data_IF_980676199945
#
_entry.id   IF_980676199945
#
_cell.length_a   1.000
_cell.length_b   1.000
_cell.length_c   1.000
_cell.angle_alpha   90.00
_cell.angle_beta   90.00
_cell.angle_gamma   90.00
#
_symmetry.space_group_name_H-M   'P 1'
#
loop_
_entity.id
_entity.type
_entity.pdbx_description
1 polymer ?
#
# COMPACT_ATOMS: atom_id res chain seq x y z
N UNK A 1 -28.55 46.51 13.78
CA UNK A 1 -27.68 45.32 13.27
C UNK A 1 -29.04 44.07 14.50
N UNK A 2 -30.00 44.38 13.90
CA UNK A 2 -31.11 42.70 15.48
C UNK A 2 -32.02 42.39 14.10
N UNK A 3 -31.75 41.39 13.22
CA UNK A 3 -32.01 40.46 12.40
C UNK A 3 -31.59 39.33 12.78
N UNK A 4 -31.01 38.94 13.82
CA UNK A 4 -30.29 37.46 14.23
C UNK A 4 -31.12 36.37 14.78
N UNK A 5 -32.47 36.65 15.29
CA UNK A 5 -33.16 35.83 15.96
C UNK A 5 -34.44 35.47 16.08
N UNK A 6 -34.47 35.29 14.67
CA UNK A 6 -35.75 34.49 14.42
C UNK A 6 -35.90 33.21 13.73
N UNK A 7 -34.34 32.83 13.38
CA UNK A 7 -34.14 31.74 12.47
C UNK A 7 -33.90 30.70 13.43
N UNK A 8 -34.27 30.72 14.78
CA UNK A 8 -33.57 29.60 15.39
C UNK A 8 -34.57 29.10 16.73
N UNK A 9 -35.54 27.86 15.72
CA UNK A 9 -35.59 26.76 16.56
C UNK A 9 -37.24 25.85 16.42
N UNK A 10 -37.82 26.55 14.58
CA UNK A 10 -38.94 25.23 14.58
C UNK A 10 -38.35 24.42 12.91
N UNK A 11 -37.49 24.79 12.02
CA UNK A 11 -37.10 24.19 11.12
C UNK A 11 -36.52 22.91 10.72
N UNK A 12 -35.35 22.79 11.84
CA UNK A 12 -34.12 22.10 11.44
C UNK A 12 -34.53 20.54 11.72
N UNK A 13 -36.06 20.37 12.33
CA UNK A 13 -36.31 18.92 12.43
C UNK A 13 -36.69 18.20 11.07
N UNK A 14 -36.45 19.12 9.91
CA UNK A 14 -37.40 18.57 8.79
C UNK A 14 -36.00 17.67 7.82
N UNK A 15 -34.43 18.31 7.70
CA UNK A 15 -33.76 17.34 7.38
C UNK A 15 -33.48 16.07 8.29
N UNK A 16 -34.37 15.43 8.45
CA UNK A 16 -33.38 14.24 9.37
C UNK A 16 -34.63 12.72 8.98
N UNK A 17 -33.56 11.62 8.97
CA UNK A 17 -34.52 10.66 8.74
C UNK A 17 -35.40 10.63 10.16
N UNK A 18 -36.49 9.93 9.80
CA UNK A 18 -37.56 9.34 10.81
C UNK A 18 -37.06 8.81 12.60
N UNK A 19 -36.86 9.60 13.02
CA UNK A 19 -36.21 9.28 14.56
C UNK A 19 -37.03 8.93 15.25
N UNK A 20 -36.67 8.02 16.48
CA UNK A 20 -38.00 7.31 16.91
C UNK A 20 -38.55 8.29 18.02
N UNK A 21 -38.13 9.37 18.19
CA UNK A 21 -39.14 10.96 18.65
C UNK A 21 -39.93 11.67 17.84
N UNK A 22 -39.72 11.52 16.04
CA UNK A 22 -40.86 11.39 15.26
C UNK A 22 -41.71 10.11 15.14
N UNK A 23 -41.40 8.87 15.65
CA UNK A 23 -42.64 7.92 15.49
C UNK A 23 -43.60 8.14 16.85
N UNK A 24 -43.24 8.31 17.72
CA UNK A 24 -43.37 8.82 18.89
C UNK A 24 -45.10 10.20 18.56
N UNK A 25 -43.91 10.43 17.93
CA UNK A 25 -45.55 12.06 17.64
C UNK A 25 -46.31 11.31 16.50
N UNK A 26 -46.43 10.13 16.18
CA UNK A 26 -47.25 9.74 14.47
C UNK A 26 -46.46 9.69 13.11
N UNK A 27 -45.28 10.55 13.42
CA UNK A 27 -44.60 10.22 11.89
C UNK A 27 -44.31 8.85 11.84
N UNK A 28 -44.75 7.66 11.33
CA UNK A 28 -44.28 6.66 10.94
C UNK A 28 -43.18 6.39 9.92
N UNK A 29 -43.73 6.82 8.84
CA UNK A 29 -43.02 7.50 7.40
C UNK A 29 -42.88 9.05 7.00
N UNK A 30 -42.38 8.75 5.98
CA UNK A 30 -41.71 10.09 5.44
C UNK A 30 -43.02 10.66 4.58
N UNK A 31 -44.28 10.35 4.34
CA UNK A 31 -45.33 10.18 3.87
C UNK A 31 -46.17 11.20 4.74
N UNK A 32 -45.81 10.69 6.22
CA UNK A 32 -46.96 11.40 7.36
C UNK A 32 -46.64 12.86 7.63
N UNK A 33 -44.63 13.21 6.88
CA UNK A 33 -44.35 14.61 7.44
C UNK A 33 -45.39 15.36 6.59
N UNK A 34 -45.36 16.73 7.56
CA UNK A 34 -46.27 17.83 6.76
C UNK A 34 -46.19 18.25 5.53
N UNK A 35 -46.69 18.71 4.77
CA UNK A 35 -46.29 19.18 3.24
C UNK A 35 -45.29 20.78 3.31
N UNK A 36 -45.55 21.25 4.16
CA UNK A 36 -44.64 22.56 4.57
C UNK A 36 -43.08 22.49 4.88
N UNK A 37 -42.88 21.16 5.63
CA UNK A 37 -41.72 20.31 5.42
C UNK A 37 -40.97 19.83 4.13
N UNK A 38 -41.72 19.29 3.81
CA UNK A 38 -41.50 18.60 2.52
C UNK A 38 -41.54 18.97 1.60
N UNK A 39 -41.86 20.43 0.95
CA UNK A 39 -41.74 21.92 0.53
C UNK A 39 -40.32 22.49 0.81
N UNK A 40 -40.16 22.67 2.06
CA UNK A 40 -38.50 23.55 2.37
C UNK A 40 -37.90 22.73 2.13
N UNK A 41 -37.78 21.32 2.19
CA UNK A 41 -36.68 20.80 1.72
C UNK A 41 -36.82 20.38 0.39
N UNK A 42 -37.10 20.58 -0.32
CA UNK A 42 -37.12 20.52 -1.70
C UNK A 42 -36.93 21.65 -1.80
N UNK A 43 -37.36 23.25 -1.61
CA UNK A 43 -36.57 24.30 -1.87
C UNK A 43 -35.37 24.51 -1.20
N UNK A 44 -35.13 23.85 -0.28
CA UNK A 44 -33.52 24.23 0.65
C UNK A 44 -33.04 22.72 0.73
N UNK A 45 -32.23 22.55 -0.77
CA UNK A 45 -31.49 21.00 -0.21
C UNK A 45 -30.26 21.60 -0.05
N UNK A 46 -29.57 22.66 0.34
CA UNK A 46 -28.31 23.10 0.80
C UNK A 46 -28.18 23.18 2.25
N UNK A 47 -27.34 22.95 3.20
CA UNK A 47 -27.03 23.52 4.32
C UNK A 47 -26.04 24.68 4.04
N UNK A 48 -26.73 26.04 5.20
CA UNK A 48 -25.70 26.82 5.44
C UNK A 48 -24.66 26.45 5.86
N UNK A 49 -24.24 25.08 6.66
CA UNK A 49 -23.17 24.92 7.40
C UNK A 49 -22.02 24.48 6.48
N UNK A 50 -21.04 24.59 6.60
CA UNK A 50 -20.14 23.83 6.36
C UNK A 50 -19.27 22.51 6.94
N UNK A 51 -18.95 21.14 6.03
CA UNK A 51 -18.88 19.82 6.87
C UNK A 51 -17.18 20.33 6.85
N UNK A 52 -16.90 20.44 7.76
CA UNK A 52 -14.81 20.58 8.12
C UNK A 52 -14.71 19.48 8.34
N UNK A 53 -13.15 19.21 7.86
CA UNK A 53 -12.66 18.10 8.19
C UNK A 53 -11.88 17.58 9.43
N UNK A 54 -11.99 16.59 10.00
CA UNK A 54 -11.45 16.83 11.78
C UNK A 54 -9.98 17.45 11.81
N UNK A 55 -10.30 18.07 13.16
CA UNK A 55 -9.56 18.61 13.46
C UNK A 55 -9.19 19.45 12.44
N UNK A 56 -10.15 20.39 11.04
CA UNK A 56 -9.95 21.54 10.68
C UNK A 56 -9.03 21.67 9.58
N UNK A 57 -8.09 20.29 9.45
CA UNK A 57 -7.54 20.42 9.12
C UNK A 57 -6.92 19.29 7.59
N UNK A 58 -6.51 19.38 6.55
CA UNK A 58 -6.26 17.92 5.30
C UNK A 58 -5.26 17.28 6.44
N UNK A 59 -5.12 15.87 6.36
CA UNK A 59 -4.64 14.99 6.72
C UNK A 59 -3.23 14.67 6.11
N UNK A 60 -2.94 15.07 4.86
CA UNK A 60 -1.93 15.02 3.84
C UNK A 60 -2.55 16.13 2.78
N UNK A 61 -1.62 16.98 1.95
CA UNK A 61 -1.38 17.40 1.01
C UNK A 61 -0.22 17.17 0.27
N UNK A 62 -0.15 16.40 -0.96
CA UNK A 62 0.58 16.29 -2.15
C UNK A 62 0.88 17.57 -2.39
N UNK A 63 2.29 18.04 -3.18
CA UNK A 63 2.59 18.86 -3.96
C UNK A 63 3.27 18.57 -5.17
N UNK A 64 3.51 17.07 -5.65
CA UNK A 64 3.85 16.65 -7.03
C UNK A 64 2.66 15.59 -7.81
N UNK A 65 2.45 15.56 -7.17
CA UNK A 65 1.26 14.01 -7.36
C UNK A 65 -0.24 14.48 -7.61
N UNK A 66 -0.46 13.98 -8.35
CA UNK A 66 -1.96 13.62 -8.80
C UNK A 66 -2.75 12.72 -8.45
N UNK A 67 -3.67 12.48 -6.77
CA UNK A 67 -4.87 11.22 -7.00
C UNK A 67 -5.40 11.44 -7.22
N UNK A 68 -5.82 9.99 -7.96
CA UNK A 68 -7.18 9.80 -8.65
C UNK A 68 -8.15 8.80 -7.32
N UNK A 69 -7.64 7.85 -6.85
CA UNK A 69 -8.51 7.08 -5.73
C UNK A 69 -7.28 6.81 -4.01
N UNK A 70 -8.91 6.76 -3.92
CA UNK A 70 -8.33 6.24 -2.10
C UNK A 70 -8.66 5.04 -1.23
N UNK A 71 -7.82 4.09 -1.00
CA UNK A 71 -8.67 2.87 0.13
C UNK A 71 -7.85 3.19 1.24
N UNK A 72 -8.50 2.86 2.42
CA UNK A 72 -7.69 2.54 3.70
C UNK A 72 -7.74 1.24 3.93
N UNK A 73 -6.40 1.32 4.57
CA UNK A 73 -6.00 -0.09 4.75
C UNK A 73 -6.92 -0.63 6.53
N UNK A 74 -6.85 -1.91 6.83
CA UNK A 74 -6.49 -2.11 8.65
C UNK A 74 -5.82 -1.50 9.15
N UNK A 75 -6.78 -1.06 10.90
CA UNK A 75 -5.83 -0.02 11.71
C UNK A 75 -4.85 -1.53 11.93
N UNK A 76 -3.26 -0.56 11.88
CA UNK A 76 -2.21 -1.33 13.05
C UNK A 76 -2.19 -1.18 13.89
N UNK A 77 -1.91 -1.71 14.80
CA UNK A 77 -1.42 -1.80 16.42
C UNK A 77 -0.18 -2.41 16.64
N UNK A 78 0.66 -1.63 16.67
CA UNK A 78 2.07 -1.76 16.30
C UNK A 78 2.93 -2.04 18.04
N UNK A 79 2.57 -2.10 18.46
CA UNK A 79 3.14 -2.57 20.54
C UNK A 79 2.30 -2.73 21.18
N UNK A 80 3.04 -3.28 22.72
CA UNK A 80 2.39 -2.83 23.55
C UNK A 80 1.95 -1.38 24.51
N UNK A 81 2.72 -0.59 23.27
CA UNK A 81 2.18 1.60 23.69
C UNK A 81 0.90 1.61 23.10
N UNK A 82 0.49 0.90 22.47
CA UNK A 82 -0.79 1.18 22.13
C UNK A 82 -1.00 2.32 21.05
N UNK A 83 0.53 2.48 20.20
CA UNK A 83 0.15 3.09 19.01
C UNK A 83 -0.11 2.70 17.94
N UNK A 84 -1.24 3.33 17.28
CA UNK A 84 -2.29 3.24 16.22
C UNK A 84 -2.04 3.65 14.96
N UNK A 85 -1.24 3.07 14.31
CA UNK A 85 -0.91 3.47 12.66
C UNK A 85 -2.20 3.34 11.68
N UNK A 86 -2.27 4.57 10.93
CA UNK A 86 -3.41 4.34 9.91
C UNK A 86 -2.89 4.51 8.74
N UNK A 87 -3.22 3.08 7.48
CA UNK A 87 -2.28 3.43 6.92
C UNK A 87 -3.35 3.60 5.53
N UNK A 88 -2.98 4.18 4.56
CA UNK A 88 -3.70 4.97 3.38
C UNK A 88 -3.10 4.44 1.89
N UNK A 89 -3.47 3.82 1.36
CA UNK A 89 -3.44 3.27 -0.31
C UNK A 89 -4.01 4.67 -1.13
N UNK A 90 -3.19 5.68 -1.68
CA UNK A 90 -3.60 6.79 -3.03
C UNK A 90 -3.16 6.17 -4.54
N UNK A 91 -4.21 5.78 -5.13
CA UNK A 91 -3.78 5.47 -6.44
C UNK A 91 -3.47 6.78 -7.42
N UNK A 92 -2.40 7.16 -8.60
CA UNK A 92 -2.15 8.87 -9.19
C UNK A 92 -2.81 8.71 -10.56
N UNK A 93 -2.37 9.40 -11.18
CA UNK A 93 -2.45 9.48 -12.73
C UNK A 93 -1.96 8.73 -13.15
N UNK A 94 -0.59 8.62 -12.80
CA UNK A 94 0.50 8.10 -13.76
C UNK A 94 0.40 6.33 -13.65
N UNK A 95 -0.48 5.85 -12.95
CA UNK A 95 -0.04 4.23 -12.51
C UNK A 95 0.44 3.65 -11.56
N UNK A 96 0.94 5.29 -10.69
CA UNK A 96 1.83 4.94 -9.58
C UNK A 96 0.82 4.85 -8.44
N UNK A 97 1.16 3.72 -7.20
CA UNK A 97 0.45 3.22 -6.22
C UNK A 97 1.34 3.97 -4.76
N UNK A 98 0.69 4.46 -4.25
CA UNK A 98 1.57 5.34 -2.63
C UNK A 98 0.87 4.65 -1.51
N UNK A 99 1.62 3.93 -0.34
CA UNK A 99 1.37 3.87 0.88
C UNK A 99 1.81 5.13 2.00
N UNK A 100 0.58 5.71 2.28
CA UNK A 100 0.92 6.76 3.27
C UNK A 100 0.34 5.92 4.72
N UNK A 101 1.43 6.56 5.83
CA UNK A 101 1.07 5.82 6.92
C UNK A 101 0.56 7.27 7.76
N UNK A 102 -0.30 7.27 8.34
CA UNK A 102 -0.44 8.37 9.39
C UNK A 102 -0.10 7.85 10.70
N UNK A 103 0.12 8.95 11.66
CA UNK A 103 0.61 8.25 13.37
C UNK A 103 0.70 9.91 13.48
N UNK A 104 0.33 9.86 14.78
CA UNK A 104 -0.04 11.48 15.96
C UNK A 104 0.81 12.50 15.29
N UNK A 105 2.49 12.10 15.15
CA UNK A 105 3.26 12.70 14.69
C UNK A 105 3.27 13.58 13.21
N UNK A 106 2.41 13.09 12.60
CA UNK A 106 2.12 13.82 11.07
C UNK A 106 2.31 12.00 10.05
N UNK A 107 2.19 12.54 8.87
CA UNK A 107 1.63 11.75 7.58
C UNK A 107 3.28 11.50 7.11
N UNK A 108 3.17 10.36 6.18
CA UNK A 108 4.18 10.21 5.19
C UNK A 108 4.15 9.15 4.32
N UNK A 109 5.07 9.30 3.06
CA UNK A 109 4.58 8.25 2.44
C UNK A 109 5.30 7.15 2.51
N UNK A 110 5.34 5.79 3.06
CA UNK A 110 6.01 4.87 3.40
C UNK A 110 6.86 4.10 1.83
N UNK A 111 5.82 3.93 1.01
CA UNK A 111 6.19 3.33 -0.30
C UNK A 111 5.82 3.76 -1.71
N UNK A 112 6.42 3.52 -2.79
CA UNK A 112 5.58 4.17 -3.97
C UNK A 112 5.85 2.77 -4.97
N UNK A 113 5.17 2.41 -5.50
CA UNK A 113 5.40 1.20 -6.51
C UNK A 113 4.44 1.69 -8.22
N UNK A 114 5.43 2.00 -9.11
CA UNK A 114 4.83 1.95 -10.14
C UNK A 114 4.42 0.71 -10.75
N UNK A 115 2.78 0.95 -10.96
CA UNK A 115 2.17 -0.74 -11.34
C UNK A 115 2.17 -0.69 -12.83
N UNK A 116 1.50 0.71 -13.43
CA UNK A 116 0.84 1.21 -14.71
C UNK A 116 1.28 2.30 -15.34
N UNK A 117 1.27 2.31 -16.45
CA UNK A 117 1.33 3.38 -17.18
C UNK A 117 0.36 4.46 -17.76
N UNK A 118 -0.72 4.23 -17.34
CA UNK A 118 -1.91 4.58 -17.21
C UNK A 118 -2.64 4.88 -15.44
N UNK A 119 -3.50 6.08 -15.72
CA UNK A 119 -4.48 6.47 -14.38
C UNK A 119 -5.17 5.07 -13.61
N UNK A 120 -4.77 4.87 -12.32
CA UNK A 120 -5.48 4.04 -11.35
C UNK A 120 -6.85 4.62 -11.53
N UNK A 121 -8.10 3.78 -11.64
CA UNK A 121 -9.34 4.01 -11.78
C UNK A 121 -9.74 2.94 -10.68
N UNK A 122 -9.60 1.97 -10.03
CA UNK A 122 -9.99 1.81 -8.83
C UNK A 122 -9.06 1.07 -7.56
N UNK A 123 -9.19 1.46 -6.64
CA UNK A 123 -8.69 0.64 -5.62
C UNK A 123 -9.32 0.05 -4.65
N UNK A 124 -9.25 -1.54 -4.69
CA UNK A 124 -10.18 -2.46 -3.47
C UNK A 124 -9.54 -2.81 -2.57
N UNK A 125 -9.38 -2.43 -1.14
CA UNK A 125 -8.96 -3.15 -0.28
C UNK A 125 -9.61 -4.37 0.10
N UNK A 126 -8.69 -5.43 0.24
CA UNK A 126 -9.72 -6.76 0.64
C UNK A 126 -8.82 -7.66 1.92
N UNK A 127 -9.27 -6.93 3.05
CA UNK A 127 -8.33 -7.25 4.33
C UNK A 127 -8.38 -8.62 4.73
N UNK A 128 -9.44 -9.47 4.16
CA UNK A 128 -9.34 -10.68 4.34
C UNK A 128 -8.47 -11.67 3.76
N UNK A 129 -8.62 -11.22 2.49
CA UNK A 129 -7.32 -11.77 1.83
C UNK A 129 -5.52 -11.38 2.09
N UNK A 130 -5.58 -10.19 2.90
CA UNK A 130 -4.18 -9.28 3.24
C UNK A 130 -3.61 -8.76 1.68
N UNK A 131 -4.70 -8.71 0.70
CA UNK A 131 -4.69 -7.96 -0.63
C UNK A 131 -5.43 -6.93 -1.12
N UNK A 132 -4.89 -5.68 -1.64
CA UNK A 132 -5.07 -4.15 -2.41
C UNK A 132 -5.04 -4.69 -3.77
N UNK A 133 -6.64 -4.62 -4.77
CA UNK A 133 -6.63 -4.83 -6.05
C UNK A 133 -6.51 -3.65 -6.72
N UNK A 134 -5.42 -3.21 -7.61
CA UNK A 134 -5.22 -1.94 -8.29
C UNK A 134 -5.77 -2.10 -9.40
N UNK A 135 -7.05 -1.33 -10.33
CA UNK A 135 -7.14 -1.38 -11.65
C UNK A 135 -7.23 -0.63 -12.22
N UNK A 136 -6.37 -0.81 -13.61
CA UNK A 136 -6.01 0.69 -14.45
C UNK A 136 -6.62 0.50 -15.85
N UNK A 137 -6.65 0.94 -17.16
CA UNK A 137 -7.50 0.83 -18.31
C UNK A 137 -6.33 -0.55 -19.02
N UNK A 138 -5.19 -0.50 -18.62
CA UNK A 138 -4.11 -1.24 -19.03
C UNK A 138 -4.69 -3.08 -18.06
N UNK A 139 -5.09 -2.80 -17.17
CA UNK A 139 -5.15 -3.80 -16.83
C UNK A 139 -5.85 -4.48 -14.79
N UNK A 140 -5.69 -4.90 -14.49
CA UNK A 140 -5.50 -5.55 -12.78
C UNK A 140 -4.49 -5.65 -11.98
N UNK A 141 -3.83 -5.10 -11.15
CA UNK A 141 -2.65 -5.72 -10.09
C UNK A 141 -3.24 -6.45 -8.69
N UNK A 142 -2.69 -7.20 -8.26
CA UNK A 142 -2.64 -7.86 -6.76
C UNK A 142 -1.66 -7.47 -6.01
N UNK A 143 -1.97 -6.23 -4.98
CA UNK A 143 -0.73 -5.99 -4.31
C UNK A 143 -0.81 -6.24 -2.63
N UNK A 144 -0.14 -7.13 -2.59
CA UNK A 144 -0.08 -7.47 -0.65
C UNK A 144 0.53 -6.18 0.06
N UNK A 145 -0.32 -6.45 1.15
CA UNK A 145 -0.89 -5.50 1.98
C UNK A 145 1.06 -5.15 3.36
N UNK A 146 1.24 -6.25 3.48
CA UNK A 146 2.66 -6.62 3.79
C UNK A 146 3.57 -7.11 2.60
N UNK A 147 4.56 -6.50 2.31
CA UNK A 147 5.81 -7.19 1.80
C UNK A 147 6.86 -6.53 1.55
N UNK A 148 7.37 -6.60 3.29
CA UNK A 148 8.94 -6.47 3.78
C UNK A 148 10.02 -6.84 2.97
N UNK A 149 10.07 -7.68 2.07
CA UNK A 149 10.88 -8.61 1.55
C UNK A 149 11.75 -7.47 0.34
N UNK A 150 10.13 -6.37 0.07
CA UNK A 150 10.42 -5.11 -0.93
C UNK A 150 11.58 -4.15 -0.26
N UNK A 151 11.67 -4.45 0.84
CA UNK A 151 12.58 -3.23 1.44
C UNK A 151 14.09 -3.85 1.54
N UNK A 152 15.13 -3.34 1.15
CA UNK A 152 16.47 -3.74 0.78
C UNK A 152 17.47 -3.09 1.62
N UNK A 153 17.49 -2.12 2.52
CA UNK A 153 17.51 -0.69 3.31
C UNK A 153 16.53 -0.79 4.71
N UNK A 154 17.72 -0.77 5.77
CA UNK A 154 16.83 -0.57 7.29
C UNK A 154 16.36 0.79 6.80
N UNK A 155 16.40 1.79 6.54
CA UNK A 155 15.84 3.06 6.03
C UNK A 155 14.87 2.88 5.72
N UNK A 156 14.66 2.06 4.84
CA UNK A 156 13.29 1.76 3.67
C UNK A 156 12.41 0.96 4.83
N UNK A 157 13.04 -0.45 5.24
CA UNK A 157 12.19 -1.04 6.17
C UNK A 157 11.40 -0.80 7.45
N UNK A 158 12.19 0.35 8.19
CA UNK A 158 11.54 0.75 9.24
C UNK A 158 10.09 1.40 9.41
N UNK A 159 10.70 2.37 7.43
CA UNK A 159 9.12 3.18 7.35
C UNK A 159 7.94 2.79 7.03
N UNK A 160 7.68 1.34 6.81
CA UNK A 160 6.58 0.67 6.76
C UNK A 160 6.60 -0.37 8.38
N UNK A 161 5.36 0.15 8.94
CA UNK A 161 5.02 -0.17 10.13
C UNK A 161 4.29 -1.37 10.21
N UNK A 162 4.39 -2.20 9.08
CA UNK A 162 3.92 -3.59 9.04
C UNK A 162 5.79 -4.58 9.02
N UNK A 163 6.84 -3.86 9.30
CA UNK A 163 7.66 -4.21 9.08
C UNK A 163 8.83 -4.20 9.90
N UNK A 164 9.87 -4.87 10.15
CA UNK A 164 10.96 -4.81 10.85
C UNK A 164 12.44 -5.26 10.15
N UNK A 165 13.80 -4.31 10.62
CA UNK A 165 14.75 -4.99 10.40
C UNK A 165 15.73 -6.25 11.23
N UNK A 166 16.01 -7.20 10.64
CA UNK A 166 16.58 -8.47 11.29
C UNK A 166 18.14 -8.56 10.48
N UNK A 167 18.64 -6.82 11.18
CA UNK A 167 20.09 -6.60 10.84
C UNK A 167 20.37 -7.19 9.24
N UNK A 168 19.75 -8.16 8.73
CA UNK A 168 20.66 -8.03 7.09
C UNK A 168 19.50 -7.80 5.89
N UNK A 169 18.04 -8.28 6.72
CA UNK A 169 16.93 -8.22 5.76
C UNK A 169 15.87 -7.53 6.61
N UNK A 170 14.67 -7.22 5.38
CA UNK A 170 13.77 -6.74 5.95
C UNK A 170 12.35 -7.72 6.22
N UNK A 171 11.94 -8.26 7.54
CA UNK A 171 11.23 -9.03 7.83
C UNK A 171 9.54 -8.26 8.35
N UNK A 172 8.46 -8.91 8.36
CA UNK A 172 7.03 -8.72 8.42
C UNK A 172 7.14 -8.72 10.86
N UNK A 173 6.86 -7.34 10.97
CA UNK A 173 6.63 -7.10 12.56
C UNK A 173 6.10 -8.29 13.29
N UNK A 174 6.21 -9.24 14.03
CA UNK A 174 5.39 -10.24 14.52
C UNK A 174 5.63 -9.69 15.88
N UNK A 175 4.41 -9.55 16.65
CA UNK A 175 4.14 -9.33 17.78
C UNK A 175 4.44 -9.83 19.01
N UNK A 176 4.95 -11.38 19.05
CA UNK A 176 5.77 -12.25 20.07
C UNK A 176 7.41 -12.12 20.05
N UNK A 177 8.11 -11.22 19.00
CA UNK A 177 9.56 -11.58 19.04
C UNK A 177 9.67 -9.58 20.24
N UNK A 178 9.89 -9.36 21.21
CA UNK A 178 10.97 -8.46 21.86
C UNK A 178 12.00 -8.85 21.00
N UNK A 179 12.22 -7.57 20.25
CA UNK A 179 13.46 -6.98 19.32
C UNK A 179 13.04 -5.64 18.98
N UNK A 180 13.24 -4.60 19.98
CA UNK A 180 13.65 -3.09 19.53
C UNK A 180 14.32 -3.12 18.72
N UNK A 181 14.15 -2.36 17.33
CA UNK A 181 15.04 -2.73 16.32
C UNK A 181 14.42 -1.32 15.42
N UNK A 182 13.78 -0.12 16.29
CA UNK A 182 12.76 0.97 15.69
C UNK A 182 14.19 1.87 15.62
N UNK A 183 14.99 1.18 15.65
CA UNK A 183 16.52 2.18 15.27
C UNK A 183 17.38 1.62 14.44
N UNK A 184 17.75 2.04 13.10
CA UNK A 184 18.84 1.51 12.30
C UNK A 184 20.13 2.11 13.20
N UNK A 185 20.06 2.19 13.95
CA UNK A 185 21.27 2.74 14.76
C UNK A 185 22.54 1.94 14.90
N UNK A 186 24.14 1.91 14.77
CA UNK A 186 24.76 1.11 14.31
C UNK A 186 24.95 0.87 15.25
N UNK A 187 25.60 -0.96 15.26
CA UNK A 187 25.17 -1.10 16.27
C UNK A 187 26.79 -0.86 17.05
N UNK A 188 27.14 -0.49 18.51
CA UNK A 188 28.82 0.12 18.47
C UNK A 188 28.85 -1.73 18.73
N UNK A 189 29.82 -2.41 18.11
CA UNK A 189 30.57 -3.65 18.88
C UNK A 189 31.43 -3.19 19.91
N UNK A 190 31.23 -3.93 20.96
CA UNK A 190 32.21 -4.20 22.75
C UNK A 190 33.32 -3.38 22.35
N UNK A 191 34.47 -3.81 21.19
CA UNK A 191 35.69 -3.32 20.98
C UNK A 191 35.45 -2.60 19.82
N UNK A 192 35.15 -1.05 20.04
CA UNK A 192 35.63 -0.01 19.45
C UNK A 192 35.79 0.34 17.39
N UNK A 193 35.48 -0.48 17.23
CA UNK A 193 35.52 -0.48 16.21
C UNK A 193 34.06 0.41 15.48
N UNK A 194 34.56 1.37 14.80
CA UNK A 194 33.45 1.74 14.21
C UNK A 194 33.15 1.00 12.70
N UNK A 195 31.91 -0.31 12.92
CA UNK A 195 31.25 -1.05 11.72
C UNK A 195 30.59 -0.51 11.08
N UNK A 196 31.32 0.73 9.39
CA UNK A 196 30.36 1.52 9.16
C UNK A 196 29.00 0.53 8.74
N UNK A 197 27.97 1.19 9.11
CA UNK A 197 26.21 0.98 8.42
C UNK A 197 26.85 -0.02 7.18
N UNK A 198 26.60 -1.38 7.20
CA UNK A 198 26.82 -1.93 5.85
C UNK A 198 25.48 -1.09 4.93
N UNK A 199 25.82 0.04 4.44
CA UNK A 199 25.06 0.42 3.32
C UNK A 199 25.12 -0.25 1.96
N UNK A 200 23.49 -0.58 1.14
CA UNK A 200 23.62 -1.39 0.23
C UNK A 200 24.71 -2.16 0.03
N UNK A 201 24.28 -3.75 0.76
CA UNK A 201 24.43 -5.06 -0.26
C UNK A 201 23.23 -4.83 -1.36
N UNK A 202 23.98 -4.81 -2.58
CA UNK A 202 22.93 -4.58 -3.70
C UNK A 202 21.63 -5.71 -3.34
N UNK A 203 20.26 -5.03 -3.45
CA UNK A 203 19.35 -5.43 -3.76
C UNK A 203 19.13 -6.42 -4.76
N UNK A 204 20.18 -7.76 -4.87
CA UNK A 204 20.46 -8.26 -6.01
C UNK A 204 19.18 -9.18 -6.19
N UNK A 205 17.64 -8.78 -6.73
CA UNK A 205 16.70 -8.97 -7.54
C UNK A 205 17.14 -10.19 -8.39
N UNK A 206 16.51 -11.56 -7.80
CA UNK A 206 16.29 -13.34 -8.55
C UNK A 206 16.15 -12.93 -10.00
N UNK A 207 15.50 -11.37 -10.44
CA UNK A 207 15.05 -11.63 -11.92
C UNK A 207 15.99 -10.74 -12.54
N UNK A 208 16.67 -10.31 -12.27
CA UNK A 208 18.52 -9.68 -12.22
C UNK A 208 19.21 -11.26 -13.02
N UNK A 209 19.36 -11.51 -12.00
CA UNK A 209 20.08 -12.77 -12.27
C UNK A 209 20.06 -13.72 -13.54
N UNK A 210 18.34 -14.09 -13.13
CA UNK A 210 17.71 -14.65 -14.31
C UNK A 210 17.61 -14.21 -16.10
N UNK A 211 17.78 -12.73 -15.46
CA UNK A 211 17.70 -11.64 -16.89
C UNK A 211 19.25 -11.82 -17.66
N UNK A 212 20.34 -12.20 -16.60
CA UNK A 212 21.86 -12.02 -17.31
C UNK A 212 22.05 -13.83 -17.08
N UNK A 213 21.42 -14.69 -17.07
CA UNK A 213 21.14 -15.87 -17.48
C UNK A 213 21.07 -16.29 -18.95
N UNK A 214 19.28 -15.35 -19.18
CA UNK A 214 18.91 -15.53 -20.87
C UNK A 214 19.40 -14.77 -21.14
N UNK A 215 20.07 -13.59 -21.04
CA UNK A 215 21.13 -12.92 -22.26
C UNK A 215 22.02 -13.45 -22.39
N UNK A 216 23.00 -14.50 -21.47
CA UNK A 216 23.94 -15.56 -21.72
C UNK A 216 23.34 -16.55 -22.22
N UNK A 217 22.21 -17.05 -22.38
CA UNK A 217 21.83 -18.03 -23.41
C UNK A 217 21.91 -17.43 -24.45
N UNK A 218 21.23 -16.55 -25.05
CA UNK A 218 20.98 -15.75 -26.04
C UNK A 218 22.45 -16.29 -26.65
N UNK A 219 23.10 -15.10 -26.18
CA UNK A 219 24.62 -14.78 -26.95
C UNK A 219 25.22 -16.27 -27.14
N UNK A 220 24.84 -17.21 -26.20
CA UNK A 220 25.77 -18.39 -26.45
C UNK A 220 24.72 -19.13 -27.75
N UNK A 221 23.85 -19.39 -27.67
CA UNK A 221 23.21 -19.57 -29.22
C UNK A 221 23.40 -18.60 -30.28
N UNK A 222 23.55 -17.52 -30.35
CA UNK A 222 24.26 -16.72 -31.43
C UNK A 222 25.52 -16.84 -31.93
N UNK A 223 26.44 -17.21 -30.50
CA UNK A 223 27.92 -17.38 -30.86
C UNK A 223 28.04 -18.96 -31.68
N UNK A 224 27.38 -19.96 -30.70
CA UNK A 224 27.30 -21.26 -31.77
C UNK A 224 27.26 -21.16 -32.74
N UNK A 225 25.75 -20.52 -33.60
CA UNK A 225 25.54 -20.05 -35.13
C UNK A 225 26.30 -19.35 -35.70
N UNK A 226 26.95 -18.40 -35.03
CA UNK A 226 27.98 -17.41 -36.24
C UNK A 226 29.21 -18.17 -36.58
N UNK A 227 29.99 -19.36 -35.22
CA UNK A 227 31.38 -19.82 -35.47
C UNK A 227 30.79 -21.33 -35.35
N UNK A 228 30.40 -21.79 -36.49
CA UNK A 228 30.08 -23.48 -36.17
C UNK A 228 31.41 -23.92 -36.39
N UNK A 229 32.83 -23.78 -37.09
CA UNK A 229 33.79 -23.92 -37.04
C UNK A 229 34.97 -24.28 -36.11
N UNK A 230 34.38 -23.52 -34.50
CA UNK A 230 35.64 -23.78 -33.86
C UNK A 230 35.29 -24.87 -32.65
N UNK A 231 34.38 -25.03 -31.84
CA UNK A 231 33.75 -26.20 -31.04
C UNK A 231 33.58 -27.67 -31.08
N UNK A 232 34.25 -28.03 -31.57
CA UNK A 232 34.00 -30.09 -31.57
C UNK A 232 34.19 -30.01 -29.80
N UNK A 233 34.64 -29.24 -28.58
CA UNK A 233 34.77 -29.13 -27.78
C UNK A 233 33.82 -28.75 -26.89
N UNK A 234 33.11 -28.21 -27.02
CA UNK A 234 31.69 -27.81 -26.47
C UNK A 234 30.77 -28.59 -26.00
N UNK A 235 30.42 -28.91 -27.32
CA UNK A 235 29.06 -29.96 -27.36
C UNK A 235 29.53 -31.26 -26.62
N UNK A 236 30.16 -31.79 -26.47
CA UNK A 236 30.74 -33.25 -25.19
C UNK A 236 30.76 -32.30 -23.65
N UNK A 237 30.83 -31.42 -23.47
CA UNK A 237 30.49 -30.54 -22.28
C UNK A 237 28.86 -30.50 -22.24
N UNK A 238 28.38 -29.62 -22.73
CA UNK A 238 26.85 -29.94 -22.99
C UNK A 238 26.03 -31.08 -22.37
N UNK A 239 26.48 -31.80 -23.62
CA UNK A 239 25.95 -33.14 -23.33
C UNK A 239 26.35 -34.16 -22.26
N UNK A 240 27.16 -33.87 -21.54
CA UNK A 240 27.81 -34.40 -20.36
C UNK A 240 26.93 -33.78 -19.01
N UNK A 241 27.39 -32.24 -18.82
CA UNK A 241 26.12 -31.53 -17.96
C UNK A 241 24.83 -32.00 -18.18
N UNK A 242 24.16 -32.12 -19.31
CA UNK A 242 22.56 -32.40 -19.33
C UNK A 242 22.40 -34.26 -18.95
N UNK A 243 23.31 -35.06 -19.17
CA UNK A 243 23.51 -36.26 -18.42
C UNK A 243 23.59 -36.52 -17.46
N UNK A 244 24.27 -35.82 -16.75
CA UNK A 244 24.84 -35.47 -15.57
C UNK A 244 23.77 -35.24 -14.02
N UNK A 245 22.93 -34.00 -14.71
CA UNK A 245 21.96 -33.17 -14.02
C UNK A 245 20.33 -33.72 -14.23
N UNK A 246 19.92 -34.24 -15.56
CA UNK A 246 18.44 -33.95 -15.82
C UNK A 246 18.20 -36.13 -15.87
N UNK A 247 18.85 -36.85 -15.97
CA UNK A 247 18.38 -38.08 -16.03
C UNK A 247 18.81 -39.15 -14.75
N UNK A 248 18.53 -38.40 -13.64
CA UNK A 248 18.53 -39.64 -12.37
C UNK A 248 17.24 -38.95 -11.21
N UNK A 249 16.09 -39.38 -11.92
CA UNK A 249 14.99 -39.36 -11.02
C UNK A 249 14.73 -40.89 -11.86
N UNK A 250 14.40 -42.08 -11.13
CA UNK A 250 13.61 -42.73 -11.31
C UNK A 250 12.75 -43.19 -9.98
N UNK A 251 10.94 -43.00 -10.64
CA UNK A 251 9.98 -43.20 -9.66
C UNK A 251 9.11 -42.07 -9.66
N UNK A 252 8.22 -42.09 -10.52
CA UNK A 252 6.68 -41.92 -10.20
C UNK A 252 6.07 -42.56 -11.24
N UNK A 253 5.74 -44.18 -10.57
CA UNK A 253 4.56 -45.12 -11.44
C UNK A 253 3.23 -44.73 -10.42
#
# INVERSE_FOLDING_TARGET
MMLGHIFRSHFYSSLQCITPELHRSGFNTSLDLPDDSLRYLQDNPLLAGVVKPYKDKPLFVAHKDTYTRIAVGPPLHADLKLRTYRIIYLGTDKGVLHKVVLRDNGTYVSSKINLFNSSIKNLLMAPSKGMLYVNSAEGVAQVPVVYCEAYCSCSLCVKDPHCTWNMTHCIIHRTSLKQSVETCEPHHDVNGNNSRIQEDKDCFSPFLLLGLFMILLVISVVLTRLWPHRHVYAGRIYRWIWQRHFTTHPDFR
#
